data_IF_912730016814
#
_entry.id   IF_912730016814
#
_cell.length_a   1.000
_cell.length_b   1.000
_cell.length_c   1.000
_cell.angle_alpha   90.00
_cell.angle_beta   90.00
_cell.angle_gamma   90.00
#
_symmetry.space_group_name_H-M   'P 1'
#
loop_
_entity.id
_entity.type
_entity.pdbx_description
1 polymer ?
#
# COMPACT_ATOMS: atom_id res chain seq x y z
N UNK A 1 -14.13 -13.46 0.88
CA UNK A 1 -12.22 -13.67 1.33
C UNK A 1 -11.45 -13.39 0.25
N UNK A 2 -11.65 -14.31 -0.68
CA UNK A 2 -10.42 -14.50 -2.15
C UNK A 2 -9.93 -12.82 -2.55
N UNK A 3 -10.91 -12.26 -2.76
CA UNK A 3 -10.57 -11.06 -3.53
C UNK A 3 -9.97 -9.88 -2.04
N UNK A 4 -10.25 -10.56 -0.55
CA UNK A 4 -9.72 -9.23 0.45
C UNK A 4 -8.22 -9.75 0.61
N UNK A 5 -7.84 -11.02 0.45
CA UNK A 5 -6.69 -11.52 0.59
C UNK A 5 -5.83 -10.74 -0.80
N UNK A 6 -6.14 -10.97 -2.02
CA UNK A 6 -5.98 -10.24 -2.90
C UNK A 6 -5.14 -8.83 -3.02
N UNK A 7 -6.36 -8.13 -2.71
CA UNK A 7 -6.46 -6.65 -2.57
C UNK A 7 -5.34 -6.30 -1.41
N UNK A 8 -4.98 -7.27 -0.02
CA UNK A 8 -4.23 -6.84 1.00
C UNK A 8 -2.93 -7.01 -0.08
N UNK A 9 -2.66 -8.18 -0.66
CA UNK A 9 -1.34 -8.60 -1.35
C UNK A 9 -0.78 -7.52 -2.37
N UNK A 10 -1.92 -6.94 -3.06
CA UNK A 10 -1.89 -5.51 -3.77
C UNK A 10 -0.72 -4.80 -2.69
N UNK A 11 -1.59 -4.67 -1.92
CA UNK A 11 -1.35 -3.03 -1.12
C UNK A 11 0.53 -3.19 -0.49
N UNK A 12 0.40 -4.40 -0.11
CA UNK A 12 1.84 -4.71 0.37
C UNK A 12 3.29 -4.84 -0.79
N UNK A 13 2.79 -4.99 -2.66
CA UNK A 13 3.33 -4.73 -3.27
C UNK A 13 3.68 -3.19 -3.96
N UNK A 14 2.34 -2.68 -3.38
CA UNK A 14 2.75 -1.11 -3.64
C UNK A 14 3.32 -0.58 -2.67
N UNK A 15 3.18 -0.93 -1.00
CA UNK A 15 4.05 -0.52 -0.34
C UNK A 15 5.93 -0.76 -0.58
N UNK A 16 5.95 -1.90 -1.06
CA UNK A 16 7.39 -2.65 -1.37
C UNK A 16 8.20 -2.16 -2.45
N UNK A 17 7.06 -1.58 -3.44
CA UNK A 17 7.41 -0.86 -4.90
C UNK A 17 7.83 0.42 -4.44
N UNK A 18 7.17 1.06 -3.41
CA UNK A 18 7.14 2.40 -3.24
C UNK A 18 8.75 3.26 -2.43
N UNK A 19 8.78 1.49 -1.39
CA UNK A 19 10.23 2.02 -0.50
C UNK A 19 11.59 1.45 -1.59
N UNK A 20 11.21 0.83 -2.78
CA UNK A 20 12.29 0.15 -3.38
C UNK A 20 12.78 1.60 -4.31
N UNK A 21 11.72 2.24 -4.85
CA UNK A 21 12.03 3.57 -5.70
C UNK A 21 12.40 4.39 -4.84
N UNK A 22 12.17 4.51 -3.23
CA UNK A 22 12.81 5.40 -2.69
C UNK A 22 14.13 5.55 -2.51
N UNK A 23 14.92 4.53 -2.49
CA UNK A 23 16.36 4.16 -2.44
C UNK A 23 16.91 4.18 -3.08
N UNK A 24 16.32 4.08 -4.48
CA UNK A 24 16.92 4.25 -5.86
C UNK A 24 17.17 5.89 -6.10
N UNK A 25 16.61 6.16 -5.89
CA UNK A 25 16.40 8.43 -6.56
C UNK A 25 16.63 9.06 -5.84
N UNK A 26 17.33 9.44 -4.99
CA UNK A 26 17.66 9.96 -3.77
C UNK A 26 17.43 11.67 -4.03
N UNK A 27 18.23 11.68 -5.43
CA UNK A 27 18.36 13.17 -6.22
C UNK A 27 17.53 13.96 -6.69
N UNK A 28 15.83 13.42 -6.65
CA UNK A 28 14.78 13.74 -7.15
C UNK A 28 13.48 13.84 -6.50
N UNK A 29 13.53 15.31 -6.02
CA UNK A 29 12.75 15.59 -4.81
C UNK A 29 10.94 15.18 -4.70
N UNK A 30 10.64 15.29 -6.27
CA UNK A 30 9.14 15.31 -6.69
C UNK A 30 8.75 13.35 -6.35
N UNK A 31 10.13 12.61 -6.71
CA UNK A 31 9.55 10.92 -6.79
C UNK A 31 9.58 11.07 -4.93
N UNK A 32 10.16 11.65 -4.14
CA UNK A 32 9.76 11.40 -2.81
C UNK A 32 8.00 11.57 -2.54
N UNK A 33 7.56 12.38 -3.38
CA UNK A 33 6.22 12.84 -3.01
C UNK A 33 5.36 11.65 -3.66
N UNK A 34 5.33 11.46 -4.49
CA UNK A 34 5.03 10.47 -5.62
C UNK A 34 4.96 9.10 -4.54
N UNK A 35 6.41 8.71 -4.29
CA UNK A 35 6.13 7.38 -3.55
C UNK A 35 5.71 7.29 -2.32
N UNK A 36 5.80 8.44 -1.84
CA UNK A 36 5.19 8.86 -0.25
C UNK A 36 3.56 8.37 -0.10
N UNK A 37 2.78 9.04 -1.36
CA UNK A 37 1.89 8.92 -1.99
C UNK A 37 0.83 7.50 -2.20
N UNK A 38 1.99 7.17 -3.14
CA UNK A 38 1.77 5.71 -3.32
C UNK A 38 2.25 4.62 -2.17
N UNK A 39 2.77 4.49 -0.90
CA UNK A 39 2.40 3.75 0.39
C UNK A 39 1.78 4.10 1.05
N UNK A 40 1.33 5.46 0.97
CA UNK A 40 -0.42 5.82 1.79
C UNK A 40 -1.31 5.04 1.33
N UNK A 41 -1.69 5.21 0.22
CA UNK A 41 -2.63 4.39 -0.82
C UNK A 41 -2.20 2.73 -0.51
N UNK A 42 -0.93 1.92 -0.50
CA UNK A 42 -1.30 0.59 -0.20
C UNK A 42 -1.26 0.51 1.29
N UNK A 43 -0.81 1.12 2.35
CA UNK A 43 -1.58 1.15 3.72
C UNK A 43 -3.18 1.47 3.74
N UNK A 44 -3.50 2.13 3.01
CA UNK A 44 -4.91 2.54 3.01
C UNK A 44 -5.94 0.97 2.44
N UNK A 45 -5.70 0.50 1.47
CA UNK A 45 -6.20 -0.50 1.33
C UNK A 45 -6.11 -1.53 1.81
N UNK A 46 -5.19 -2.01 2.41
CA UNK A 46 -4.86 -3.14 3.45
C UNK A 46 -5.33 -2.62 4.79
N UNK A 47 -6.10 -1.42 5.23
CA UNK A 47 -6.56 -0.91 6.06
C UNK A 47 -8.19 -1.38 6.39
N UNK A 48 -8.60 -0.74 5.09
CA UNK A 48 -9.75 -0.86 4.43
C UNK A 48 -10.53 -2.21 4.39
N UNK A 49 -9.58 -3.32 4.02
CA UNK A 49 -9.80 -4.91 3.88
C UNK A 49 -9.78 -5.40 5.24
N UNK A 50 -8.48 -4.63 6.21
CA UNK A 50 -8.60 -5.61 7.81
C UNK A 50 -10.27 -5.34 8.07
N UNK A 51 -10.46 -3.82 8.41
CA UNK A 51 -12.20 -3.31 8.83
C UNK A 51 -13.10 -4.26 7.90
N UNK A 52 -12.67 -4.21 6.53
CA UNK A 52 -14.53 -5.28 6.34
C UNK A 52 -14.14 -6.35 6.90
N UNK A 53 -12.87 -7.64 7.14
CA UNK A 53 -12.41 -8.73 7.80
C UNK A 53 -12.77 -8.86 9.19
N UNK A 54 -12.78 -7.52 9.71
CA UNK A 54 -13.57 -7.19 10.93
C UNK A 54 -15.09 -7.26 11.27
N UNK A 55 -15.48 -6.26 10.04
CA UNK A 55 -17.18 -6.22 10.26
C UNK A 55 -17.97 -6.97 9.57
N UNK A 56 -16.76 -8.19 8.62
CA UNK A 56 -18.16 -9.28 8.03
C UNK A 56 -17.75 -10.38 9.46
N UNK A 57 -17.74 -10.54 10.59
CA UNK A 57 -17.46 -11.00 10.75
C UNK A 57 -18.58 -10.99 12.90
N UNK A 58 -19.80 -10.32 12.08
CA UNK A 58 -20.67 -9.86 13.27
C UNK A 58 -21.93 -10.78 12.66
#
# INVERSE_FOLDING_TARGET
MKRTYVLIAVGLVLIAAAIFNFTLNIENKGHYFGNGVVCGIGISVIVVQILKMRKGKI
#
